data_IF_228795833767
#
_entry.id   IF_228795833767
#
_cell.length_a   1.000
_cell.length_b   1.000
_cell.length_c   1.000
_cell.angle_alpha   90.00
_cell.angle_beta   90.00
_cell.angle_gamma   90.00
#
_symmetry.space_group_name_H-M   'P 1'
#
loop_
_entity.id
_entity.type
_entity.pdbx_description
1 polymer ?
#
# COMPACT_ATOMS: atom_id res chain seq x y z
N UNK A 1 -15.21 -5.05 22.61
CA UNK A 1 -13.88 -4.92 23.10
C UNK A 1 -13.05 -4.60 22.34
N UNK A 2 -12.72 -3.57 21.63
CA UNK A 2 -11.77 -3.46 20.77
C UNK A 2 -10.46 -3.56 20.75
N UNK A 3 -10.06 -4.65 19.87
CA UNK A 3 -8.63 -4.99 19.86
C UNK A 3 -7.89 -3.71 18.96
N UNK A 4 -6.87 -3.27 19.73
CA UNK A 4 -6.16 -2.41 18.75
C UNK A 4 -4.80 -3.12 18.23
N UNK A 5 -4.90 -3.39 16.28
CA UNK A 5 -3.32 -3.62 16.26
C UNK A 5 -2.51 -2.18 16.24
N UNK A 6 -1.50 -2.64 16.97
CA UNK A 6 0.03 -1.80 17.27
C UNK A 6 0.34 -2.25 15.48
N UNK A 7 0.10 -0.90 14.82
CA UNK A 7 0.68 -0.94 13.20
C UNK A 7 2.02 -0.25 13.49
N UNK A 8 2.79 -0.39 14.03
CA UNK A 8 4.21 0.26 14.14
C UNK A 8 4.65 -1.29 14.43
N UNK A 9 4.58 -2.28 15.44
CA UNK A 9 4.90 -3.79 15.73
C UNK A 9 4.75 -4.36 14.30
N UNK A 10 3.58 -4.40 13.37
CA UNK A 10 3.34 -4.89 12.39
C UNK A 10 3.92 -4.74 11.57
N UNK A 11 4.47 -3.35 11.13
CA UNK A 11 5.24 -3.06 10.27
C UNK A 11 6.96 -3.15 10.33
N UNK A 12 7.60 -3.36 11.35
CA UNK A 12 8.57 -3.60 11.65
C UNK A 12 8.85 -4.71 11.47
N UNK A 13 7.90 -5.76 12.00
CA UNK A 13 8.14 -7.41 11.72
C UNK A 13 7.47 -7.76 10.36
N UNK A 14 7.21 -6.88 9.13
CA UNK A 14 6.98 -7.48 8.01
C UNK A 14 7.91 -7.10 7.56
N UNK A 15 8.76 -5.80 7.37
CA UNK A 15 9.13 -4.94 6.77
C UNK A 15 11.16 -4.80 7.57
N UNK A 16 11.98 -4.40 6.46
CA UNK A 16 13.56 -4.61 7.38
C UNK A 16 13.76 -3.36 7.15
N UNK A 17 12.83 -2.38 6.74
CA UNK A 17 12.69 -1.00 6.74
C UNK A 17 12.75 -0.09 7.44
N UNK A 18 13.15 1.53 7.28
CA UNK A 18 12.89 2.22 8.31
C UNK A 18 11.09 2.28 8.06
N UNK A 19 10.25 2.02 8.78
CA UNK A 19 8.56 1.68 8.87
C UNK A 19 8.43 3.21 9.87
N UNK A 20 9.23 4.28 10.87
CA UNK A 20 8.84 5.10 11.07
C UNK A 20 8.15 6.57 10.59
N UNK A 21 8.49 6.76 9.39
CA UNK A 21 7.81 7.58 8.44
C UNK A 21 7.09 7.44 7.78
N UNK A 22 5.65 7.98 7.44
CA UNK A 22 4.59 7.63 6.41
C UNK A 22 4.18 8.57 6.57
N UNK A 23 3.02 8.26 5.38
CA UNK A 23 1.70 9.37 5.23
C UNK A 23 0.49 8.53 5.67
N UNK A 24 -0.53 8.84 6.19
CA UNK A 24 -1.97 8.42 6.15
C UNK A 24 -2.87 9.16 6.06
N UNK A 25 -4.05 8.58 5.38
CA UNK A 25 -5.40 9.30 4.84
C UNK A 25 -6.32 8.66 5.15
N UNK A 26 -7.86 8.45 5.55
CA UNK A 26 -8.68 7.93 4.98
C UNK A 26 -9.40 7.45 3.61
N UNK A 27 -9.48 6.64 3.30
CA UNK A 27 -9.65 6.20 1.57
C UNK A 27 -10.84 4.94 1.63
N UNK A 28 -10.75 4.32 0.29
CA UNK A 28 -11.37 3.75 -0.44
C UNK A 28 -10.32 2.33 -0.56
N UNK A 29 -10.91 1.13 -0.74
CA UNK A 29 -10.65 0.02 -1.59
C UNK A 29 -10.10 0.18 -2.90
N UNK A 30 -9.00 0.04 -3.53
CA UNK A 30 -9.06 0.04 -4.87
C UNK A 30 -9.30 -0.79 -5.62
N UNK A 31 -10.11 -1.88 -5.42
CA UNK A 31 -10.82 -2.34 -6.05
C UNK A 31 -12.08 -2.52 -6.00
N UNK A 32 -13.03 -3.35 -6.74
CA UNK A 32 -14.84 -3.13 -6.74
C UNK A 32 -15.24 -3.70 -5.17
N UNK A 33 -15.83 -3.69 -4.51
CA UNK A 33 -16.87 -1.99 -4.61
C UNK A 33 -16.25 -1.14 -4.07
N UNK A 34 -14.60 -0.70 -3.89
CA UNK A 34 -14.18 0.68 -3.90
C UNK A 34 -15.02 1.67 -2.58
N UNK A 35 -15.32 0.94 -1.10
CA UNK A 35 -15.71 0.97 0.08
C UNK A 35 -14.62 1.97 0.45
N UNK A 36 -15.48 3.11 1.03
CA UNK A 36 -14.83 4.15 1.93
C UNK A 36 -14.21 3.35 3.50
N UNK A 37 -13.78 2.22 3.25
CA UNK A 37 -13.63 1.91 4.64
C UNK A 37 -12.37 1.47 5.38
N UNK A 38 -11.26 2.28 4.77
CA UNK A 38 -9.71 2.06 4.92
C UNK A 38 -8.83 3.13 5.13
N UNK A 39 -8.19 3.18 6.67
CA UNK A 39 -6.75 4.17 7.02
C UNK A 39 -5.82 3.49 5.80
N UNK A 40 -4.90 4.68 5.14
CA UNK A 40 -4.01 3.88 4.22
C UNK A 40 -2.79 4.41 5.22
N UNK A 41 -2.04 3.83 5.05
CA UNK A 41 -0.48 4.07 5.46
C UNK A 41 0.63 3.85 4.51
N UNK A 42 1.09 4.99 3.96
CA UNK A 42 2.07 4.99 2.82
C UNK A 42 3.63 5.35 3.69
N UNK A 43 4.52 4.12 3.64
CA UNK A 43 5.87 4.62 3.79
C UNK A 43 6.63 5.38 3.14
N UNK A 44 7.54 6.06 3.54
CA UNK A 44 7.79 7.35 2.98
C UNK A 44 9.08 6.49 2.42
N UNK A 45 9.77 5.72 3.28
CA UNK A 45 10.77 5.01 2.66
C UNK A 45 10.24 3.82 1.85
N UNK A 46 10.62 3.39 0.27
CA UNK A 46 10.35 2.17 -0.52
C UNK A 46 10.95 0.93 -0.36
N UNK A 47 10.47 -0.29 -0.30
CA UNK A 47 11.60 -1.30 -0.11
C UNK A 47 12.04 -1.41 -1.56
N UNK A 48 13.30 -1.93 -1.20
CA UNK A 48 13.86 -2.15 -3.13
C UNK A 48 13.95 -3.17 -3.35
N UNK A 49 13.81 -3.76 -4.18
CA UNK A 49 13.61 -4.75 -4.98
C UNK A 49 14.74 -4.76 -6.09
N UNK A 50 15.69 -5.69 -6.34
CA UNK A 50 15.96 -6.15 -8.03
C UNK A 50 15.54 -6.63 -8.99
N UNK A 51 15.86 -6.18 -10.15
CA UNK A 51 14.98 -6.26 -11.37
C UNK A 51 14.54 -7.68 -11.67
N UNK A 52 15.29 -8.80 -11.30
CA UNK A 52 14.51 -10.44 -11.61
C UNK A 52 13.74 -10.73 -10.74
N UNK A 53 13.46 -9.83 -9.50
CA UNK A 53 12.06 -9.74 -8.10
C UNK A 53 11.06 -9.32 -8.93
N UNK A 54 11.60 -8.09 -9.51
CA UNK A 54 10.45 -7.31 -10.69
C UNK A 54 9.82 -8.32 -11.50
N UNK A 55 10.69 -9.06 -12.47
CA UNK A 55 10.27 -9.87 -13.59
C UNK A 55 9.50 -10.85 -13.01
N UNK A 56 10.18 -11.30 -12.04
CA UNK A 56 9.35 -12.67 -11.54
C UNK A 56 7.94 -12.20 -11.22
N UNK A 57 7.79 -11.06 -10.24
CA UNK A 57 6.31 -10.21 -9.96
C UNK A 57 5.47 -10.18 -11.23
N UNK A 58 6.10 -9.74 -12.42
CA UNK A 58 5.48 -9.41 -13.89
C UNK A 58 4.91 -10.47 -14.48
N UNK A 59 5.76 -11.43 -14.24
CA UNK A 59 5.22 -13.05 -14.97
C UNK A 59 4.55 -13.64 -13.92
N UNK A 60 3.81 -13.37 -12.86
CA UNK A 60 2.63 -13.73 -11.95
C UNK A 60 0.94 -13.51 -12.74
N UNK A 61 0.69 -15.18 -13.12
CA UNK A 61 -0.49 -14.77 -13.80
C UNK A 61 -1.72 -15.25 -12.51
N UNK A 62 -2.76 -14.23 -13.39
CA UNK A 62 -3.81 -14.58 -12.01
C UNK A 62 -4.31 -16.05 -12.96
N UNK A 63 -5.60 -16.26 -12.66
CA UNK A 63 -6.20 -17.53 -12.65
C UNK A 63 -6.55 -18.06 -14.08
N UNK A 64 -6.11 -17.40 -14.74
CA UNK A 64 -6.60 -17.22 -16.18
C UNK A 64 -4.31 -17.36 -16.87
N UNK A 65 -4.21 -18.27 -17.64
CA UNK A 65 -2.79 -18.55 -18.19
C UNK A 65 -2.88 -17.77 -19.38
N UNK A 66 -3.58 -16.70 -19.85
CA UNK A 66 -3.65 -15.67 -20.90
C UNK A 66 -3.54 -14.08 -20.05
N UNK A 67 -3.45 -13.80 -18.98
CA UNK A 67 -4.16 -12.66 -18.31
C UNK A 67 -3.19 -12.56 -17.52
N UNK A 68 -1.66 -11.93 -18.40
CA UNK A 68 -1.10 -11.02 -17.58
C UNK A 68 -1.36 -10.30 -16.51
N UNK A 69 -0.91 -10.01 -15.41
CA UNK A 69 -1.10 -9.37 -13.83
C UNK A 69 -0.42 -8.37 -14.10
N UNK A 70 -0.15 -7.91 -15.44
CA UNK A 70 0.53 -6.43 -15.86
C UNK A 70 -0.77 -5.04 -15.15
N UNK A 71 -0.06 -4.18 -14.99
CA UNK A 71 -1.75 -2.82 -14.82
C UNK A 71 -2.41 -3.55 -13.87
N UNK A 72 -2.07 -3.60 -12.58
CA UNK A 72 -3.02 -4.54 -11.79
C UNK A 72 -3.50 -3.25 -10.94
N UNK A 73 -3.26 -1.74 -11.36
CA UNK A 73 -3.73 -0.52 -10.26
C UNK A 73 -4.45 0.26 -10.78
N UNK A 74 -5.04 0.90 -9.56
CA UNK A 74 -6.19 1.79 -10.12
C UNK A 74 -5.49 2.96 -10.45
N UNK A 75 -6.28 4.05 -11.33
CA UNK A 75 -5.73 5.08 -11.54
C UNK A 75 -6.11 6.09 -10.36
N UNK A 76 -4.81 7.46 -10.26
CA UNK A 76 -4.95 8.02 -9.29
C UNK A 76 -6.43 8.91 -9.24
N UNK A 77 -7.03 8.93 -7.63
CA UNK A 77 -8.15 9.92 -7.67
C UNK A 77 -7.58 10.97 -6.96
N UNK A 78 -8.46 12.12 -7.74
CA UNK A 78 -8.08 13.21 -6.95
C UNK A 78 -7.74 13.42 -5.39
N UNK A 79 -7.43 14.37 -4.95
CA UNK A 79 -7.36 14.27 -3.27
C UNK A 79 -8.48 15.00 -2.95
N UNK A 80 -9.35 15.64 -3.33
CA UNK A 80 -10.34 16.81 -2.85
C UNK A 80 -10.12 17.29 -1.18
N UNK A 81 -10.91 17.21 -0.49
CA UNK A 81 -11.11 18.06 0.58
C UNK A 81 -10.27 16.91 1.86
N UNK A 82 -9.66 15.62 1.34
CA UNK A 82 -9.34 15.06 2.40
C UNK A 82 -7.39 15.83 3.19
N UNK A 83 -8.04 15.48 4.37
CA UNK A 83 -6.53 15.81 5.04
C UNK A 83 -5.27 14.33 5.23
N UNK A 84 -4.26 14.58 4.37
CA UNK A 84 -2.95 13.54 4.87
C UNK A 84 -2.40 14.04 5.73
N UNK A 85 -2.17 13.33 6.60
CA UNK A 85 -1.29 13.49 7.86
C UNK A 85 0.13 12.93 7.73
N UNK A 86 1.05 12.95 8.31
CA UNK A 86 2.29 12.65 8.30
C UNK A 86 3.36 12.37 9.73
N UNK A 87 3.91 11.49 9.47
CA UNK A 87 5.68 11.29 10.64
C UNK A 87 6.43 12.35 10.62
N UNK A 88 6.46 12.81 8.87
CA UNK A 88 7.82 13.52 8.88
C UNK A 88 7.31 14.59 9.40
N UNK A 89 8.69 14.77 10.41
CA UNK A 89 8.48 16.27 10.75
C UNK A 89 9.42 17.13 9.88
N UNK A 90 8.72 18.20 9.99
CA UNK A 90 8.86 19.60 8.95
C UNK A 90 10.16 20.45 9.76
#
# INVERSE_FOLDING_TARGET
>A
KQITLDVRLFLAIAFSGDTSQYYTYCGSLTTPPCAECVTWLVLVEPIIITQNQLDTFRDLHSNCQLCLSTDNFRPICPVGARKVRTTVRS
#
